data_IF_975825698778
#
_entry.id   IF_975825698778
#
_cell.length_a   1.000
_cell.length_b   1.000
_cell.length_c   1.000
_cell.angle_alpha   90.00
_cell.angle_beta   90.00
_cell.angle_gamma   90.00
#
_symmetry.space_group_name_H-M   'P 1'
#
loop_
_entity.id
_entity.type
_entity.pdbx_description
1 polymer ?
#
# COMPACT_ATOMS: atom_id res chain seq x y z
N UNK A 1 7.66 0.35 11.20
CA UNK A 1 8.26 -0.75 10.40
C UNK A 1 7.95 -0.85 9.12
N UNK A 2 8.93 -1.15 8.17
CA UNK A 2 9.09 -1.62 6.70
C UNK A 2 8.45 -3.13 6.68
N UNK A 3 7.15 -2.79 5.66
CA UNK A 3 6.46 -4.50 4.88
C UNK A 3 7.41 -4.57 3.83
N UNK A 4 7.67 -5.87 4.05
CA UNK A 4 8.38 -5.90 2.62
C UNK A 4 7.74 -7.53 1.91
N UNK A 5 6.64 -7.06 1.47
CA UNK A 5 5.89 -7.65 0.44
C UNK A 5 6.15 -7.60 -0.97
N UNK A 6 5.34 -8.32 -1.86
CA UNK A 6 5.74 -8.71 -3.19
C UNK A 6 4.80 -7.27 -3.85
N UNK A 7 4.23 -5.70 -2.79
CA UNK A 7 4.03 -4.74 -2.78
C UNK A 7 5.45 -3.89 -3.11
N UNK A 8 6.42 -4.36 -2.80
CA UNK A 8 7.64 -3.03 -2.47
C UNK A 8 7.94 -2.94 -1.22
N UNK A 9 8.62 -1.70 -1.13
CA UNK A 9 8.79 -1.07 -0.03
C UNK A 9 7.63 0.05 0.54
N UNK A 10 7.03 -1.00 1.88
CA UNK A 10 5.80 0.59 2.26
C UNK A 10 6.47 1.27 3.35
N UNK A 11 6.06 2.71 2.93
CA UNK A 11 6.44 3.45 4.17
C UNK A 11 5.13 4.48 4.80
N UNK A 12 4.54 4.27 5.87
CA UNK A 12 3.58 4.98 7.00
C UNK A 12 3.51 6.18 7.06
N UNK A 13 2.56 6.80 7.40
CA UNK A 13 2.66 7.98 8.30
C UNK A 13 1.78 7.72 9.11
N UNK A 14 2.05 7.82 10.23
CA UNK A 14 1.63 7.67 11.83
C UNK A 14 0.15 7.98 11.99
N UNK A 15 0.42 9.55 11.95
CA UNK A 15 -0.55 10.33 12.19
C UNK A 15 -1.82 10.48 10.99
N UNK A 16 -1.40 9.38 10.16
CA UNK A 16 -2.09 9.15 8.80
C UNK A 16 -3.32 8.32 9.06
N UNK A 17 -2.50 7.36 9.49
CA UNK A 17 -2.93 6.23 9.78
C UNK A 17 -3.54 6.24 11.27
N UNK A 18 -3.58 6.78 12.22
CA UNK A 18 -4.18 6.88 13.42
C UNK A 18 -5.42 7.81 13.26
N UNK A 19 -5.47 8.72 12.39
CA UNK A 19 -6.94 9.38 12.31
C UNK A 19 -8.18 9.55 11.88
N UNK A 20 -7.95 7.72 11.52
CA UNK A 20 -9.42 7.07 10.87
C UNK A 20 -10.22 7.33 9.76
N UNK A 21 -9.40 8.26 8.94
CA UNK A 21 -9.78 8.68 7.74
C UNK A 21 -8.74 8.42 6.50
N UNK A 22 -10.13 7.51 5.57
CA UNK A 22 -9.45 7.19 4.36
C UNK A 22 -9.73 8.62 3.40
N UNK A 23 -8.71 8.79 2.54
CA UNK A 23 -8.34 10.42 2.05
C UNK A 23 -7.49 9.59 0.91
N UNK A 24 -7.86 9.34 -0.44
CA UNK A 24 -7.14 9.01 -1.77
C UNK A 24 -6.61 10.26 -1.71
N UNK A 25 -6.72 11.25 -1.41
CA UNK A 25 -5.33 12.71 -1.55
C UNK A 25 -4.44 12.76 -0.23
N UNK A 26 -4.91 11.76 0.66
CA UNK A 26 -3.57 12.29 1.75
C UNK A 26 -3.50 10.79 2.47
N UNK A 27 -2.84 9.81 1.53
CA UNK A 27 -3.12 8.17 1.84
C UNK A 27 -2.01 7.99 3.00
N UNK A 28 -2.00 6.94 3.36
CA UNK A 28 -1.86 6.11 4.62
C UNK A 28 0.20 6.03 4.62
N UNK A 29 0.25 5.01 3.47
CA UNK A 29 1.44 4.88 3.21
C UNK A 29 1.63 5.40 1.64
N UNK A 30 2.77 4.82 1.47
CA UNK A 30 3.70 4.78 -0.01
C UNK A 30 4.29 3.78 -0.74
N UNK A 31 4.55 3.89 -1.55
CA UNK A 31 4.90 2.02 -2.03
C UNK A 31 5.91 2.71 -2.93
N UNK A 32 7.12 2.15 -2.65
CA UNK A 32 8.47 2.26 -3.01
C UNK A 32 9.29 0.87 -4.32
N UNK A 33 9.20 0.95 -5.64
CA UNK A 33 10.10 0.01 -6.30
C UNK A 33 11.73 0.10 -5.35
N UNK A 34 12.60 -0.55 -5.14
CA UNK A 34 13.89 -0.37 -4.87
C UNK A 34 14.47 -0.55 -6.25
N UNK A 35 15.59 0.58 -5.94
CA UNK A 35 16.50 0.89 -7.14
C UNK A 35 17.33 -0.16 -7.63
N UNK A 36 17.31 -0.24 -9.30
CA UNK A 36 17.82 -1.39 -9.70
C UNK A 36 19.54 -1.30 -9.74
N UNK A 37 19.86 -2.36 -9.46
CA UNK A 37 22.10 -2.40 -9.37
C UNK A 37 21.90 -1.68 -10.91
N UNK A 38 22.94 -1.00 -10.91
CA UNK A 38 23.42 -0.77 -12.21
C UNK A 38 22.11 1.00 -12.72
N UNK A 39 21.30 0.77 -12.32
CA UNK A 39 20.64 2.82 -12.74
C UNK A 39 20.46 3.19 -11.29
N UNK A 40 19.98 4.40 -11.06
CA UNK A 40 19.91 5.49 -10.44
C UNK A 40 19.64 4.90 -9.37
N UNK A 41 20.58 5.30 -8.18
CA UNK A 41 20.68 4.75 -6.44
C UNK A 41 18.94 5.27 -6.15
N UNK A 42 18.49 5.54 -6.39
CA UNK A 42 17.09 6.15 -6.12
C UNK A 42 16.05 5.46 -5.87
N UNK A 43 14.71 5.19 -5.00
CA UNK A 43 13.98 4.27 -5.08
C UNK A 43 12.69 4.94 -5.99
N UNK A 44 11.98 4.50 -6.52
CA UNK A 44 10.97 4.79 -7.29
C UNK A 44 9.75 4.86 -6.70
N UNK A 45 8.62 5.68 -6.81
CA UNK A 45 7.66 5.30 -6.08
C UNK A 45 6.54 4.85 -7.08
N UNK A 46 5.70 3.73 -7.38
CA UNK A 46 5.17 3.13 -7.50
C UNK A 46 3.65 2.69 -6.99
N UNK A 47 3.25 3.42 -6.34
CA UNK A 47 1.74 3.64 -5.88
C UNK A 47 1.74 3.75 -4.02
N UNK A 48 0.41 3.90 -3.71
CA UNK A 48 0.32 4.37 -2.33
C UNK A 48 -0.49 3.03 -2.05
N UNK A 49 -0.88 3.50 -0.83
CA UNK A 49 -1.50 2.47 -0.06
C UNK A 49 -2.46 2.71 0.89
N UNK A 50 -4.29 2.74 0.78
CA UNK A 50 -4.70 3.37 2.00
C UNK A 50 -5.24 2.25 3.34
N UNK A 51 -4.99 2.09 4.06
CA UNK A 51 -4.87 1.78 5.58
C UNK A 51 -6.00 2.06 6.86
N UNK A 52 -6.59 1.11 6.97
CA UNK A 52 -7.79 1.21 7.85
C UNK A 52 -7.39 0.58 9.25
N UNK A 53 -6.62 0.72 10.59
CA UNK A 53 -6.61 0.19 11.62
C UNK A 53 -7.81 -0.49 12.23
N UNK A 54 -7.68 -1.66 12.50
CA UNK A 54 -8.74 -2.60 12.99
C UNK A 54 -9.64 -1.81 14.47
N UNK A 55 -8.52 -1.31 14.87
CA UNK A 55 -8.96 -1.08 16.17
C UNK A 55 -10.25 0.62 16.02
N UNK A 56 -9.73 0.80 14.82
CA UNK A 56 -11.00 2.33 14.66
C UNK A 56 -11.93 2.21 13.46
N UNK A 57 -11.72 0.57 13.55
CA UNK A 57 -13.24 -0.27 12.45
C UNK A 57 -14.23 -0.74 13.69
N UNK A 58 -15.19 -0.55 13.43
CA UNK A 58 -16.19 -0.76 13.58
C UNK A 58 -17.41 -1.35 13.49
N UNK A 59 -17.39 -1.77 11.93
CA UNK A 59 -18.28 -2.55 11.08
C UNK A 59 -17.65 -3.70 11.04
N UNK A 60 -18.88 -4.96 11.06
CA UNK A 60 -18.77 -6.33 10.46
C UNK A 60 -17.93 -6.33 9.22
N UNK A 61 -18.20 -5.75 8.04
CA UNK A 61 -17.37 -5.96 6.72
C UNK A 61 -16.17 -4.73 6.72
N UNK A 62 -15.36 -5.60 5.95
CA UNK A 62 -14.01 -4.62 5.86
C UNK A 62 -14.43 -3.12 5.12
N UNK A 63 -14.11 -2.19 5.06
CA UNK A 63 -13.78 -1.18 4.21
C UNK A 63 -13.69 -1.00 2.60
N UNK A 64 -14.46 -0.34 2.03
CA UNK A 64 -14.34 -0.36 0.65
C UNK A 64 -13.52 1.07 -0.37
N UNK A 65 -13.22 1.03 -1.36
CA UNK A 65 -12.84 1.62 -1.90
C UNK A 65 -13.05 1.36 -3.55
N UNK A 66 -13.47 2.10 -4.43
CA UNK A 66 -14.20 1.55 -5.75
C UNK A 66 -14.51 0.75 -5.83
N UNK A 67 -15.50 0.24 -5.00
CA UNK A 67 -16.30 -0.77 -5.20
C UNK A 67 -15.41 -2.72 -4.69
N UNK A 68 -13.86 -2.09 -4.72
CA UNK A 68 -12.81 -2.91 -4.09
C UNK A 68 -13.21 -2.58 -2.54
N UNK A 69 -12.99 -4.50 -2.07
CA UNK A 69 -12.94 -4.71 -0.42
C UNK A 69 -11.44 -4.69 -0.37
N UNK A 70 -10.91 -3.45 0.83
CA UNK A 70 -9.65 -4.11 1.50
C UNK A 70 -9.54 -4.93 1.61
N UNK A 71 -8.14 -5.24 2.02
CA UNK A 71 -7.91 -7.04 2.60
C UNK A 71 -7.49 -6.80 3.78
N UNK A 72 -7.47 -8.04 4.70
CA UNK A 72 -7.01 -7.47 6.40
C UNK A 72 -5.15 -8.15 6.07
N UNK A 73 -4.41 -7.07 6.81
CA UNK A 73 -3.19 -7.47 6.79
C UNK A 73 -3.03 -7.23 8.56
N UNK A 74 -2.91 -8.49 8.70
CA UNK A 74 -3.20 -9.13 10.01
C UNK A 74 -1.57 -8.75 10.78
N UNK A 75 -0.23 -8.73 10.62
CA UNK A 75 0.90 -8.82 10.90
C UNK A 75 0.97 -6.79 11.37
N UNK A 76 0.14 -6.17 10.79
CA UNK A 76 -0.21 -4.72 10.83
C UNK A 76 -1.44 -4.37 11.70
N UNK A 77 -2.17 -5.21 11.84
CA UNK A 77 -3.10 -5.18 12.35
C UNK A 77 -4.18 -3.93 11.87
N UNK A 78 -4.29 -4.14 10.38
CA UNK A 78 -5.18 -3.37 9.22
C UNK A 78 -5.23 -4.00 8.11
N UNK A 79 -6.72 -3.09 7.96
CA UNK A 79 -7.19 -3.77 6.89
C UNK A 79 -6.41 -2.24 5.87
N UNK A 80 -5.95 -3.25 4.22
CA UNK A 80 -5.14 -2.75 3.42
C UNK A 80 -5.46 -2.76 2.10
N UNK A 81 -5.36 -1.91 1.50
CA UNK A 81 -5.65 -1.85 -0.65
C UNK A 81 -4.75 -0.97 -1.09
N UNK A 82 -3.61 -1.39 -1.70
CA UNK A 82 -3.10 -0.52 -2.61
C UNK A 82 -3.64 -0.22 -4.27
N UNK A 83 -2.89 1.00 -4.39
CA UNK A 83 -3.39 1.56 -5.08
C UNK A 83 -2.33 2.20 -5.94
N UNK A 84 -1.78 1.59 -7.41
CA UNK A 84 -0.84 1.45 -8.56
C UNK A 84 -1.28 2.75 -9.47
N UNK A 85 -0.92 3.95 -8.95
CA UNK A 85 -1.29 5.36 -9.42
C UNK A 85 0.00 5.45 -10.11
N UNK A 86 1.17 5.14 -10.05
CA UNK A 86 2.30 5.49 -11.02
C UNK A 86 2.85 4.46 -11.95
N UNK A 87 2.77 3.14 -11.00
CA UNK A 87 3.35 1.74 -11.66
C UNK A 87 1.88 1.04 -12.70
N UNK A 88 1.71 1.55 -13.64
CA UNK A 88 0.85 0.46 -14.65
C UNK A 88 0.90 -0.83 -13.87
N UNK A 89 -0.41 -1.12 -13.70
CA UNK A 89 -0.74 -3.08 -13.29
C UNK A 89 -1.20 -3.58 -13.99
N UNK A 90 -0.68 -4.31 -14.51
CA UNK A 90 -1.52 -5.25 -15.80
C UNK A 90 -3.10 -6.25 -14.83
N UNK A 91 -2.61 -6.83 -13.76
CA UNK A 91 -3.59 -6.95 -12.53
C UNK A 91 -4.88 -6.01 -12.22
N UNK A 92 -4.83 -5.37 -12.56
CA UNK A 92 -5.89 -3.63 -12.27
C UNK A 92 -5.23 -2.85 -10.79
N UNK A 93 -6.09 -1.54 -11.19
CA UNK A 93 -5.30 -0.77 -10.21
C UNK A 93 -5.56 -1.23 -8.46
N UNK A 94 -5.94 -1.76 -8.02
CA UNK A 94 -6.69 -2.39 -6.87
C UNK A 94 -6.27 -3.39 -6.60
N UNK A 95 -5.31 -3.84 -7.32
CA UNK A 95 -4.69 -5.25 -6.97
C UNK A 95 -3.61 -5.59 -6.17
N UNK A 96 -4.04 -6.47 -4.96
CA UNK A 96 -3.24 -6.31 -4.13
C UNK A 96 -1.64 -6.83 -4.27
N UNK A 97 -1.31 -7.36 -5.26
CA UNK A 97 0.51 -7.57 -6.32
C UNK A 97 0.70 -6.55 -7.87
N UNK A 98 1.62 -5.87 -7.73
CA UNK A 98 1.67 -5.92 -8.99
C UNK A 98 2.93 -6.43 -9.92
N UNK A 99 2.88 -7.41 -10.68
CA UNK A 99 4.12 -8.08 -11.05
C UNK A 99 5.00 -7.59 -12.03
N UNK A 100 5.07 -6.08 -12.10
CA UNK A 100 6.05 -4.90 -13.12
C UNK A 100 6.91 -4.33 -11.38
N UNK A 101 6.34 -4.63 -10.31
CA UNK A 101 7.06 -3.93 -9.01
C UNK A 101 8.01 -5.46 -8.28
N UNK A 102 9.45 -5.23 -8.65
CA UNK A 102 10.49 -6.13 -8.45
C UNK A 102 10.27 -6.07 -6.61
N UNK A 103 10.51 -6.78 -5.46
CA UNK A 103 11.17 -6.58 -4.66
C UNK A 103 12.96 -7.11 -4.70
N UNK A 104 13.32 -5.95 -4.52
CA UNK A 104 14.97 -5.86 -4.87
C UNK A 104 15.26 -6.97 -3.72
N UNK A 105 15.86 -8.52 -3.71
CA UNK A 105 16.77 -8.95 -2.98
C UNK A 105 17.97 -7.94 -2.62
N UNK A 106 17.62 -7.42 -1.87
CA UNK A 106 19.08 -6.63 -1.34
C UNK A 106 20.61 -8.14 -1.39
#
# INVERSE_FOLDING_TARGET
MIGEGPAGMVYYHPGRLMDGIIDPRWPEALIYEPAKPGRNRRPTLVGVELAMPYSLWEREKPPRFLGVRFQPEDEFGVFGIHVWVWRRNPKGLLAESNPRVSCGAA
#
